data_IF_920867741785
#
_entry.id   IF_920867741785
#
_cell.length_a   1.000
_cell.length_b   1.000
_cell.length_c   1.000
_cell.angle_alpha   90.00
_cell.angle_beta   90.00
_cell.angle_gamma   90.00
#
_symmetry.space_group_name_H-M   'P 1'
#
loop_
_entity.id
_entity.type
_entity.pdbx_description
1 polymer ?
#
# COMPACT_ATOMS: atom_id res chain seq x y z
N UNK A 1 -6.76 -6.00 4.90
CA UNK A 1 -5.83 -6.73 4.51
C UNK A 1 -4.56 -6.29 5.86
N UNK A 2 -3.60 -7.80 6.17
CA UNK A 2 -2.44 -6.68 7.16
C UNK A 2 -1.24 -6.63 6.35
N UNK A 3 -0.92 -5.31 6.47
CA UNK A 3 0.70 -5.11 5.97
C UNK A 3 1.25 -4.57 7.39
N UNK A 4 2.74 -5.03 6.93
CA UNK A 4 3.63 -3.88 7.93
C UNK A 4 4.61 -3.34 6.86
N UNK A 5 4.48 -1.86 7.02
CA UNK A 5 4.99 -0.67 6.70
C UNK A 5 6.66 -0.16 6.63
N UNK A 6 7.53 -0.66 5.46
CA UNK A 6 8.75 -0.95 5.24
C UNK A 6 9.46 0.25 4.79
N UNK A 7 8.34 1.26 3.41
CA UNK A 7 8.16 2.72 2.75
C UNK A 7 7.19 3.44 3.16
N UNK A 8 7.53 4.60 2.94
CA UNK A 8 6.66 5.78 2.42
C UNK A 8 7.48 6.71 1.34
N UNK A 9 6.52 6.84 0.12
CA UNK A 9 6.82 7.83 -1.17
C UNK A 9 5.70 8.42 -1.70
N UNK A 10 6.05 9.91 -0.95
CA UNK A 10 5.28 11.14 -1.55
C UNK A 10 4.83 10.88 -3.42
N UNK A 11 3.82 10.50 -4.17
CA UNK A 11 3.51 10.41 -5.57
C UNK A 11 2.77 12.27 -5.92
N UNK A 12 3.52 13.01 -6.68
CA UNK A 12 2.61 14.10 -7.42
C UNK A 12 3.16 14.08 -8.70
N UNK A 13 2.88 13.55 -9.85
CA UNK A 13 2.97 13.65 -11.29
C UNK A 13 2.17 13.88 -11.99
N UNK A 14 2.10 14.11 -13.68
CA UNK A 14 1.24 14.04 -14.28
C UNK A 14 1.39 12.57 -15.52
N UNK A 15 0.40 12.04 -15.45
CA UNK A 15 0.60 10.64 -15.90
C UNK A 15 0.67 10.81 -17.25
N UNK A 16 1.79 10.35 -18.04
CA UNK A 16 2.12 10.13 -19.89
C UNK A 16 0.91 9.71 -20.46
N UNK A 17 0.26 8.83 -19.93
CA UNK A 17 -0.74 7.82 -20.50
C UNK A 17 -2.53 8.37 -20.76
N UNK A 18 -2.64 9.66 -19.79
CA UNK A 18 -3.79 10.16 -19.42
C UNK A 18 -3.73 11.22 -19.41
N UNK A 19 -2.29 11.97 -19.10
CA UNK A 19 -2.40 13.58 -19.21
C UNK A 19 -2.96 13.76 -17.49
N UNK A 20 -3.78 13.57 -17.28
CA UNK A 20 -3.90 13.07 -15.58
C UNK A 20 -3.09 14.13 -14.52
N UNK A 21 -3.60 14.27 -13.71
CA UNK A 21 -2.10 14.67 -12.20
C UNK A 21 -2.64 13.40 -11.17
N UNK A 22 -1.64 12.53 -10.99
CA UNK A 22 -1.92 11.52 -10.35
C UNK A 22 -1.33 11.97 -8.83
N UNK A 23 -1.50 11.96 -7.63
CA UNK A 23 -1.63 12.29 -6.52
C UNK A 23 -1.72 11.57 -5.43
N UNK A 24 -1.07 10.80 -4.47
CA UNK A 24 -1.04 10.18 -3.22
C UNK A 24 0.21 9.34 -2.90
N UNK A 25 0.10 8.55 -1.95
CA UNK A 25 1.13 7.70 -1.52
C UNK A 25 1.41 6.05 -1.52
N UNK A 26 2.49 6.10 -2.22
CA UNK A 26 3.27 4.52 -2.18
C UNK A 26 3.32 4.20 -0.62
N UNK A 27 2.88 3.02 -0.02
CA UNK A 27 3.53 2.28 0.80
C UNK A 27 4.01 1.31 0.17
N UNK A 28 5.21 0.87 0.70
CA UNK A 28 6.18 -0.31 0.67
C UNK A 28 5.78 -0.96 2.24
N UNK A 29 5.52 -2.12 1.59
CA UNK A 29 4.91 -2.65 2.93
C UNK A 29 5.42 -4.63 2.51
N UNK A 30 5.76 -5.32 3.74
CA UNK A 30 5.28 -7.00 3.50
C UNK A 30 4.12 -7.33 4.36
N UNK A 31 4.19 -8.49 3.78
CA UNK A 31 2.76 -9.47 4.86
C UNK A 31 3.65 -10.65 4.68
N UNK A 32 2.66 -11.53 5.66
CA UNK A 32 3.30 -13.04 5.91
C UNK A 32 3.09 -14.06 4.85
N UNK A 33 3.72 -14.90 4.39
CA UNK A 33 3.37 -15.40 3.17
C UNK A 33 2.61 -16.99 4.11
N UNK A 34 1.64 -17.48 3.49
CA UNK A 34 0.68 -18.94 3.75
C UNK A 34 1.85 -20.02 4.31
N UNK A 35 2.23 -20.49 5.54
CA UNK A 35 2.99 -21.55 5.56
C UNK A 35 3.33 -22.23 5.12
N UNK A 36 1.80 -22.77 4.10
CA UNK A 36 1.84 -24.12 3.04
C UNK A 36 2.16 -23.34 2.43
N UNK A 37 2.61 -22.94 1.29
CA UNK A 37 3.09 -22.15 0.29
C UNK A 37 4.73 -22.21 0.50
N UNK A 38 5.39 -23.38 -0.10
CA UNK A 38 6.17 -24.00 -0.40
C UNK A 38 7.12 -23.26 -1.65
N UNK A 39 6.68 -22.44 -2.15
CA UNK A 39 7.49 -21.67 -3.70
C UNK A 39 7.67 -20.03 -3.47
N UNK A 40 7.41 -19.83 -1.82
CA UNK A 40 7.83 -18.44 -1.61
C UNK A 40 9.18 -19.12 -0.18
N UNK A 41 9.90 -17.86 -0.05
CA UNK A 41 10.54 -18.04 0.95
C UNK A 41 10.43 -16.86 2.00
N UNK A 42 10.34 -16.67 2.82
CA UNK A 42 10.03 -15.13 3.78
C UNK A 42 8.31 -14.41 3.21
N UNK A 43 8.55 -13.15 3.98
CA UNK A 43 7.30 -12.36 3.56
C UNK A 43 7.46 -12.15 1.92
N UNK A 44 6.34 -12.07 1.85
CA UNK A 44 5.71 -11.31 0.49
C UNK A 44 6.25 -9.48 0.74
N UNK A 45 6.32 -8.74 -0.60
CA UNK A 45 6.50 -7.39 -0.56
C UNK A 45 5.68 -6.92 -1.56
N UNK A 46 4.96 -5.96 -1.04
CA UNK A 46 3.79 -4.98 -2.03
C UNK A 46 4.23 -3.73 -1.92
N UNK A 47 3.87 -2.85 -2.91
CA UNK A 47 3.63 -1.55 -3.20
C UNK A 47 1.98 -1.30 -3.58
N UNK A 48 1.72 -0.58 -2.31
CA UNK A 48 0.13 -0.13 -2.07
C UNK A 48 0.36 1.53 -3.00
N UNK A 49 -0.50 1.54 -3.87
CA UNK A 49 -0.59 3.23 -4.54
C UNK A 49 -2.07 3.39 -3.68
N UNK A 50 -1.81 4.48 -2.55
CA UNK A 50 -2.80 5.06 -2.22
C UNK A 50 -3.19 6.63 -2.61
N UNK A 51 -4.63 6.52 -3.49
CA UNK A 51 -4.97 7.62 -3.58
C UNK A 51 -4.91 9.04 -2.87
N UNK A 52 -4.81 9.99 -2.79
CA UNK A 52 -4.65 11.13 -1.88
C UNK A 52 -6.39 11.23 -1.22
N UNK A 53 -7.30 11.24 -2.09
CA UNK A 53 -8.27 10.87 -1.16
C UNK A 53 -8.61 10.03 0.35
N UNK A 54 -7.60 9.62 0.14
CA UNK A 54 -7.50 8.38 0.96
C UNK A 54 -6.14 8.51 1.90
N UNK A 55 -6.75 9.18 3.41
CA UNK A 55 -5.87 9.90 4.04
C UNK A 55 -5.20 8.55 5.13
N UNK A 56 -3.74 8.96 5.03
CA UNK A 56 -2.42 8.33 5.74
C UNK A 56 -1.82 8.89 6.58
N UNK A 57 -2.58 9.97 7.30
CA UNK A 57 -1.56 11.12 7.51
C UNK A 57 -1.44 10.70 9.32
N UNK A 58 -0.18 10.12 9.76
CA UNK A 58 0.14 9.82 11.11
C UNK A 58 0.61 7.73 10.42
N UNK A 59 0.41 7.53 10.13
CA UNK A 59 1.71 6.25 9.57
C UNK A 59 2.52 6.69 9.19
N UNK A 60 3.31 5.28 10.07
CA UNK A 60 4.57 5.54 10.59
C UNK A 60 5.74 4.64 9.83
N UNK A 61 7.00 4.43 9.64
CA UNK A 61 7.47 3.08 9.39
C UNK A 61 7.92 2.41 10.89
N UNK A 62 7.18 1.27 10.01
CA UNK A 62 7.31 0.18 10.90
C UNK A 62 5.57 -0.43 11.65
N UNK A 63 5.19 0.41 11.46
CA UNK A 63 3.52 0.29 11.88
C UNK A 63 2.99 -0.71 11.07
N UNK A 64 2.09 -1.97 11.91
CA UNK A 64 1.22 -2.72 11.02
C UNK A 64 0.07 -1.92 10.96
N UNK A 65 -0.45 -2.27 9.79
CA UNK A 65 -2.04 -1.65 9.08
C UNK A 65 -2.81 -2.55 8.75
N UNK A 66 -4.13 -1.77 8.69
CA UNK A 66 -5.44 -2.98 7.78
C UNK A 66 -5.50 -1.85 6.30
N UNK A 67 -5.40 -2.41 5.58
CA UNK A 67 -5.85 -1.57 4.16
C UNK A 67 -7.31 -2.75 3.52
N UNK A 68 -8.24 -1.96 3.13
CA UNK A 68 -8.91 -2.19 2.33
C UNK A 68 -8.85 -1.66 0.96
N UNK A 69 -9.51 -2.86 -0.10
CA UNK A 69 -9.88 -2.28 -1.49
C UNK A 69 -11.07 -2.30 -1.64
N UNK A 70 -11.18 -1.76 -2.92
CA UNK A 70 -12.62 -1.78 -3.29
C UNK A 70 -12.90 -2.83 -4.49
N UNK A 71 -14.35 -2.75 -4.53
CA UNK A 71 -14.37 -3.74 -5.92
C UNK A 71 -13.43 -3.97 -7.17
N UNK A 72 -12.98 -2.66 -7.36
CA UNK A 72 -11.73 -2.43 -8.65
C UNK A 72 -10.30 -2.65 -8.04
N UNK A 73 -10.20 -3.26 -7.07
CA UNK A 73 -8.78 -3.48 -6.62
C UNK A 73 -8.22 -2.17 -6.05
N UNK A 74 -8.62 -1.05 -6.08
CA UNK A 74 -8.14 0.14 -5.62
C UNK A 74 -7.91 0.31 -3.54
N UNK A 75 -7.13 0.94 -3.73
CA UNK A 75 -7.05 0.99 -1.87
C UNK A 75 -8.29 2.34 -1.77
N UNK A 76 -8.80 1.52 -0.79
CA UNK A 76 -10.10 2.44 -0.18
C UNK A 76 -10.49 3.24 1.37
N UNK A 77 -9.58 2.51 2.07
CA UNK A 77 -8.99 3.03 3.16
C UNK A 77 -7.50 2.24 3.83
N UNK A 78 -6.59 2.88 5.05
CA UNK A 78 -6.28 2.28 5.79
C UNK A 78 -5.85 2.68 7.15
N UNK A 79 -5.83 2.00 7.44
CA UNK A 79 -5.74 2.03 9.53
C UNK A 79 -4.84 1.67 10.15
N UNK A 80 -4.77 2.09 11.07
CA UNK A 80 -3.34 1.40 11.89
C UNK A 80 -4.15 0.52 12.82
N UNK A 81 -3.20 -1.07 12.95
CA UNK A 81 -3.94 -1.83 13.89
C UNK A 81 -2.79 -2.52 15.06
#
# INVERSE_FOLDING_TARGET
MFYHVLGIETVDYVSKKTGQQVRGTNLHCTYPTDPNNKKIKGDRVERLYVPERVRVDGIQLGDNVEVYFNRYGSVDSVQIS
#
